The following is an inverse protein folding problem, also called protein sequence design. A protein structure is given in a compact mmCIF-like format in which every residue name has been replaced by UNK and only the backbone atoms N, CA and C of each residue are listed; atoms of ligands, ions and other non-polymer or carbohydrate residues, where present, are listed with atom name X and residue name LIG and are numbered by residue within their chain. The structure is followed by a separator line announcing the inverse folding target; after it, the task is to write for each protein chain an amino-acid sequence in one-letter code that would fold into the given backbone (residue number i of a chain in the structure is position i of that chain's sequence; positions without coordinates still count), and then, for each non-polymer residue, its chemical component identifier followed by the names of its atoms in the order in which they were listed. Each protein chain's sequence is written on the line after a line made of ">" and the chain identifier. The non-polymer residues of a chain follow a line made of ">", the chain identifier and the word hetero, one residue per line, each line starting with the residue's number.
data_IF_780486370966
#
_entry.id   IF_780486370966
#
_cell.length_a   1.000
_cell.length_b   1.000
_cell.length_c   1.000
_cell.angle_alpha   90.00
_cell.angle_beta   90.00
_cell.angle_gamma   90.00
#
_symmetry.space_group_name_H-M   'P 1'
#
loop_
_entity.id
_entity.type
_entity.pdbx_description
1 polymer ?
#
# COMPACT_ATOMS: atom_id res chain seq x y z
N UNK A 1 5.86 -31.43 -70.83
CA UNK A 1 5.52 -30.47 -69.93
C UNK A 1 7.29 -30.03 -70.01
N UNK A 2 7.39 -28.93 -69.60
CA UNK A 2 9.01 -28.31 -69.76
C UNK A 2 8.88 -28.43 -67.96
N UNK A 3 10.34 -29.41 -67.62
CA UNK A 3 10.21 -29.03 -66.62
C UNK A 3 11.24 -28.11 -66.15
N UNK A 4 10.43 -27.34 -64.97
CA UNK A 4 11.43 -25.91 -64.17
C UNK A 4 12.64 -25.74 -63.78
N UNK A 5 13.88 -25.58 -64.08
CA UNK A 5 14.76 -25.67 -63.86
C UNK A 5 15.08 -25.12 -62.42
N UNK A 6 15.46 -25.57 -61.52
CA UNK A 6 15.85 -25.52 -59.66
C UNK A 6 17.21 -24.74 -60.32
N UNK A 7 17.12 -22.96 -59.94
CA UNK A 7 18.59 -22.48 -59.78
C UNK A 7 18.43 -22.89 -58.37
N UNK A 8 20.21 -23.28 -57.87
CA UNK A 8 20.71 -23.64 -57.00
C UNK A 8 21.30 -22.14 -56.29
N UNK A 9 21.66 -21.73 -54.49
CA UNK A 9 21.95 -20.69 -53.80
C UNK A 9 23.00 -20.48 -54.48
N UNK A 10 24.07 -19.35 -54.62
CA UNK A 10 25.02 -18.76 -54.27
C UNK A 10 25.62 -18.67 -53.10
N UNK A 11 26.92 -18.72 -52.54
CA UNK A 11 27.47 -18.79 -51.69
C UNK A 11 27.66 -17.37 -51.19
N UNK A 12 27.60 -16.73 -51.60
CA UNK A 12 27.58 -15.01 -51.17
C UNK A 12 25.77 -14.79 -50.44
N UNK A 13 24.29 -15.48 -50.89
CA UNK A 13 23.60 -15.11 -50.39
C UNK A 13 23.22 -15.93 -49.30
N UNK A 14 24.02 -17.33 -49.30
CA UNK A 14 23.59 -18.01 -47.84
C UNK A 14 24.42 -17.27 -46.74
N UNK A 15 25.51 -17.04 -47.36
CA UNK A 15 26.08 -15.61 -46.43
C UNK A 15 25.46 -14.28 -45.60
N UNK A 16 24.85 -14.27 -46.46
CA UNK A 16 24.19 -12.49 -46.61
C UNK A 16 22.73 -13.01 -45.49
N UNK A 17 22.35 -14.17 -45.88
CA UNK A 17 21.22 -14.81 -45.60
C UNK A 17 21.42 -15.36 -43.71
N UNK A 18 22.89 -15.92 -43.51
CA UNK A 18 23.08 -15.98 -41.80
C UNK A 18 23.45 -14.66 -41.11
N UNK A 19 23.97 -14.01 -41.69
CA UNK A 19 24.28 -12.81 -41.07
C UNK A 19 22.96 -12.14 -40.56
N UNK A 20 22.01 -11.79 -42.01
CA UNK A 20 20.81 -11.22 -41.75
C UNK A 20 20.15 -12.03 -40.04
N UNK A 21 19.93 -13.39 -40.78
CA UNK A 21 19.45 -14.30 -39.49
C UNK A 21 19.89 -14.12 -38.18
N UNK A 22 21.19 -13.75 -37.66
CA UNK A 22 21.91 -13.65 -36.29
C UNK A 22 21.64 -12.16 -35.82
N UNK A 23 21.89 -11.39 -36.78
CA UNK A 23 21.08 -9.66 -36.38
C UNK A 23 19.72 -10.05 -35.72
N UNK A 24 18.68 -10.35 -36.72
CA UNK A 24 17.63 -10.39 -36.45
C UNK A 24 17.22 -11.29 -35.20
N UNK A 25 17.73 -12.38 -35.20
CA UNK A 25 17.88 -13.28 -33.63
C UNK A 25 18.37 -12.63 -32.58
N UNK A 26 19.28 -11.76 -32.65
CA UNK A 26 19.94 -11.01 -31.74
C UNK A 26 19.01 -9.85 -31.15
N UNK A 27 18.49 -9.22 -32.11
CA UNK A 27 17.46 -7.95 -31.71
C UNK A 27 16.19 -8.86 -31.40
N UNK A 28 15.75 -10.04 -31.73
CA UNK A 28 14.69 -10.69 -30.94
C UNK A 28 14.83 -11.49 -29.67
N UNK A 29 16.18 -11.73 -29.11
CA UNK A 29 16.44 -12.13 -27.78
C UNK A 29 16.65 -10.86 -26.81
N UNK A 30 17.27 -9.72 -27.43
CA UNK A 30 17.34 -8.59 -26.72
C UNK A 30 16.34 -8.04 -26.10
N UNK A 31 14.99 -8.29 -27.07
CA UNK A 31 13.39 -7.61 -26.66
C UNK A 31 13.04 -8.75 -25.82
N UNK A 32 13.21 -9.66 -26.23
CA UNK A 32 12.07 -10.81 -24.99
C UNK A 32 12.69 -11.19 -24.06
N UNK A 33 14.20 -10.68 -23.70
CA UNK A 33 14.86 -11.37 -22.77
C UNK A 33 14.36 -10.09 -21.13
N UNK A 34 13.68 -8.75 -21.32
CA UNK A 34 13.57 -7.93 -19.98
C UNK A 34 12.28 -8.39 -19.57
N UNK A 35 11.28 -8.85 -20.92
CA UNK A 35 9.79 -8.94 -20.56
C UNK A 35 9.03 -10.24 -19.73
N UNK A 36 10.76 -10.98 -19.18
CA UNK A 36 10.30 -11.99 -18.51
C UNK A 36 10.04 -11.46 -17.26
N UNK A 37 10.66 -10.53 -16.76
CA UNK A 37 11.02 -10.08 -15.57
C UNK A 37 9.85 -9.70 -15.06
N UNK A 38 8.95 -8.30 -16.11
CA UNK A 38 7.92 -7.16 -15.55
C UNK A 38 6.91 -8.17 -15.37
N UNK A 39 6.67 -9.63 -15.89
CA UNK A 39 5.63 -9.90 -15.77
C UNK A 39 4.61 -9.97 -14.03
N UNK A 40 5.92 -10.19 -13.28
CA UNK A 40 5.59 -10.05 -11.62
C UNK A 40 5.34 -8.79 -11.07
N UNK A 41 5.63 -8.08 -11.37
CA UNK A 41 4.61 -6.49 -11.04
C UNK A 41 3.88 -6.43 -10.78
N UNK A 42 3.32 -6.65 -11.58
CA UNK A 42 2.06 -5.99 -11.49
C UNK A 42 1.06 -7.08 -10.34
N UNK A 43 1.05 -8.34 -10.02
CA UNK A 43 1.49 -9.03 -8.98
C UNK A 43 1.40 -8.40 -7.44
N UNK A 44 2.36 -7.74 -7.40
CA UNK A 44 3.03 -7.25 -6.24
C UNK A 44 2.16 -5.78 -5.92
N UNK A 45 1.82 -5.00 -6.75
CA UNK A 45 1.46 -4.37 -6.93
C UNK A 45 -0.37 -4.79 -5.98
N UNK A 46 -0.84 -5.10 -7.49
CA UNK A 46 -2.05 -5.67 -6.57
C UNK A 46 -2.45 -5.57 -5.37
N UNK A 47 -0.95 -6.45 -4.85
CA UNK A 47 -1.32 -7.00 -3.48
C UNK A 47 -1.16 -6.43 -2.43
N UNK A 48 0.35 -5.21 -2.45
CA UNK A 48 0.30 -3.70 -1.95
C UNK A 48 -1.32 -3.06 -1.92
N UNK A 49 -1.85 -2.91 -3.16
CA UNK A 49 -2.88 -2.39 -3.38
C UNK A 49 -4.43 -2.91 -2.39
N UNK A 50 -4.37 -4.17 -2.83
CA UNK A 50 -5.50 -4.99 -1.75
C UNK A 50 -5.14 -4.70 0.00
N UNK A 51 -4.28 -5.04 0.06
CA UNK A 51 -3.65 -4.87 1.74
C UNK A 51 -4.45 -3.29 2.18
N UNK A 52 -3.43 -2.51 0.99
CA UNK A 52 -3.40 -1.07 1.79
C UNK A 52 -5.08 -0.65 1.82
N UNK A 53 -5.82 -0.95 0.76
CA UNK A 53 -7.34 -0.57 1.05
C UNK A 53 -8.25 -1.35 1.75
N UNK A 54 -7.36 -2.72 1.97
CA UNK A 54 -8.58 -3.26 3.24
C UNK A 54 -7.67 -2.59 4.81
N UNK A 55 -6.48 -2.57 4.93
CA UNK A 55 -6.27 -1.66 5.76
C UNK A 55 -7.03 -0.30 6.39
N UNK A 56 -6.74 0.28 5.14
CA UNK A 56 -7.83 2.13 5.25
C UNK A 56 -8.99 1.44 5.42
N UNK A 57 -9.96 0.36 4.77
CA UNK A 57 -11.59 0.80 5.53
C UNK A 57 -11.55 0.26 6.66
N UNK A 58 -10.81 -0.99 7.52
CA UNK A 58 -10.50 -0.88 8.72
C UNK A 58 -10.58 0.06 9.58
N UNK A 59 -9.50 1.28 8.94
CA UNK A 59 -9.09 1.60 10.46
C UNK A 59 -10.51 2.87 10.03
N UNK A 60 -10.46 3.24 8.63
CA UNK A 60 -11.76 4.13 9.23
C UNK A 60 -12.90 3.73 9.40
N UNK A 61 -13.26 2.10 10.01
CA UNK A 61 -14.46 1.96 10.92
C UNK A 61 -14.20 1.79 12.37
N UNK A 62 -13.63 2.44 12.29
CA UNK A 62 -12.97 2.89 13.97
C UNK A 62 -13.12 3.37 14.72
N UNK A 63 -13.27 4.10 15.98
CA UNK A 63 -13.42 5.05 16.39
C UNK A 63 -12.78 6.63 16.04
N UNK A 64 -13.04 7.59 16.37
CA UNK A 64 -11.76 8.89 16.01
C UNK A 64 -10.94 8.65 17.44
N UNK A 65 -11.56 8.24 18.38
CA UNK A 65 -10.80 8.43 19.46
C UNK A 65 -11.13 7.41 20.29
N UNK A 66 -10.49 6.64 21.94
CA UNK A 66 -10.62 5.76 23.03
C UNK A 66 -11.51 6.66 23.52
N UNK A 67 -12.07 7.68 23.41
CA UNK A 67 -12.76 8.61 24.33
C UNK A 67 -13.90 9.45 23.30
N UNK A 68 -14.16 8.94 22.53
CA UNK A 68 -15.37 9.07 22.00
C UNK A 68 -16.68 7.61 21.99
N UNK A 69 -17.91 8.53 22.55
CA UNK A 69 -18.81 7.65 23.47
C UNK A 69 -19.04 6.91 22.37
N UNK A 70 -19.88 5.54 22.00
CA UNK A 70 -20.24 4.80 21.24
C UNK A 70 -21.92 4.31 21.86
N UNK A 71 -22.39 5.09 22.52
CA UNK A 71 -23.15 4.24 23.33
C UNK A 71 -23.54 6.25 23.97
N UNK A 72 -25.24 6.10 23.86
CA UNK A 72 -25.86 7.29 24.92
C UNK A 72 -24.99 7.86 25.75
N UNK A 73 -24.81 9.51 26.12
CA UNK A 73 -25.47 10.46 25.24
C UNK A 73 -24.73 10.70 23.85
N UNK A 74 -24.00 9.56 23.41
CA UNK A 74 -22.90 10.17 21.94
C UNK A 74 -22.28 11.16 21.96
N UNK A 75 -21.37 11.65 22.59
CA UNK A 75 -20.30 12.84 23.04
C UNK A 75 -19.40 12.50 22.22
N UNK A 76 -18.53 13.60 21.32
CA UNK A 76 -17.64 13.46 21.15
C UNK A 76 -16.50 13.98 21.74
N UNK A 77 -15.02 13.21 21.77
CA UNK A 77 -13.88 13.39 22.49
C UNK A 77 -13.57 14.70 22.64
N UNK A 78 -13.57 15.75 23.30
CA UNK A 78 -13.14 16.87 23.09
C UNK A 78 -14.76 17.94 23.69
N UNK A 79 -15.72 17.50 23.74
CA UNK A 79 -16.65 18.21 24.02
C UNK A 79 -16.90 18.43 25.82
N UNK A 80 -15.98 19.08 26.10
CA UNK A 80 -15.87 19.40 27.70
C UNK A 80 -16.69 19.63 28.33
N UNK A 81 -17.40 21.22 27.83
CA UNK A 81 -18.30 21.75 28.35
C UNK A 81 -19.68 20.48 28.37
N UNK A 82 -20.02 19.52 27.75
CA UNK A 82 -20.89 18.66 27.72
C UNK A 82 -20.51 17.33 28.18
N UNK A 83 -19.64 17.51 29.35
CA UNK A 83 -19.02 16.31 30.02
C UNK A 83 -18.22 15.07 29.75
N UNK A 84 -17.69 15.58 28.10
CA UNK A 84 -16.73 14.17 27.86
C UNK A 84 -15.30 14.50 27.97
N UNK A 85 -14.54 13.41 27.79
CA UNK A 85 -13.26 14.04 28.23
C UNK A 85 -12.41 14.29 27.34
N UNK A 86 -11.22 14.76 27.29
CA UNK A 86 -10.57 15.72 26.37
C UNK A 86 -10.17 14.44 25.11
N UNK A 87 -10.21 14.50 23.74
CA UNK A 87 -9.43 13.41 23.26
C UNK A 87 -7.94 13.59 23.11
N UNK A 88 -7.35 12.50 22.30
CA UNK A 88 -5.61 12.16 23.23
C UNK A 88 -5.00 13.31 22.49
N UNK A 89 -3.95 13.55 23.71
CA UNK A 89 -3.28 14.59 23.01
C UNK A 89 -2.27 13.88 21.57
N UNK A 90 -1.99 15.02 20.91
CA UNK A 90 -0.92 14.61 19.15
C UNK A 90 0.37 13.62 19.81
N UNK A 91 0.75 14.12 21.09
CA UNK A 91 2.50 13.09 21.55
C UNK A 91 1.51 11.85 21.87
N UNK A 92 0.68 11.38 22.00
CA UNK A 92 0.07 10.44 23.06
C UNK A 92 -0.67 9.18 21.78
N UNK A 93 -0.67 9.87 20.56
CA UNK A 93 -1.28 9.01 19.67
C UNK A 93 -0.55 7.59 19.75
N UNK A 94 -1.28 6.55 19.73
CA UNK A 94 -0.97 5.27 19.25
C UNK A 94 -1.72 4.35 20.31
N UNK A 95 -1.58 2.93 20.33
CA UNK A 95 -2.22 1.99 21.18
C UNK A 95 -2.03 2.31 22.30
N UNK A 96 -3.35 2.09 23.24
CA UNK A 96 -3.27 2.52 24.48
C UNK A 96 -3.34 1.12 25.21
N UNK A 97 -2.33 1.63 27.05
CA UNK A 97 -1.42 0.70 27.69
C UNK A 97 -1.27 -0.65 26.76
N UNK A 98 -2.39 -2.17 26.95
CA UNK A 98 -1.88 -3.02 26.52
C UNK A 98 -2.18 -3.45 25.23
N UNK A 99 -3.15 -2.86 24.05
CA UNK A 99 -3.94 -3.00 23.34
C UNK A 99 -2.85 -3.77 22.09
N UNK A 100 -3.57 -4.66 21.51
CA UNK A 100 -3.53 -5.59 20.48
C UNK A 100 -3.95 -5.79 19.51
N UNK A 101 -3.79 -5.76 18.34
CA UNK A 101 -4.53 -6.04 17.22
C UNK A 101 -5.94 -6.06 16.99
N UNK A 102 -6.15 -7.37 17.81
CA UNK A 102 -8.34 -7.74 17.99
C UNK A 102 -8.33 -6.34 18.99
N UNK A 103 -8.15 -5.97 19.84
CA UNK A 103 -8.41 -4.84 20.88
C UNK A 103 -8.29 -3.63 20.57
N UNK A 104 -7.11 -3.29 19.14
CA UNK A 104 -7.58 -1.60 18.59
C UNK A 104 -9.10 -1.23 18.40
N UNK A 105 -9.69 -0.36 19.14
CA UNK A 105 -10.70 0.75 19.48
C UNK A 105 -11.06 1.89 18.39
N UNK A 106 -9.89 2.50 18.11
CA UNK A 106 -9.77 3.49 17.62
C UNK A 106 -9.17 4.14 16.28
N UNK A 107 -8.77 5.10 15.52
CA UNK A 107 -7.46 5.23 14.52
C UNK A 107 -6.54 4.64 14.53
N UNK A 108 -6.05 5.29 16.13
CA UNK A 108 -4.33 5.66 16.01
C UNK A 108 -3.35 4.70 16.84
N UNK A 109 -4.53 3.76 17.35
CA UNK A 109 -4.02 2.22 17.66
C UNK A 109 -2.65 2.01 16.54
N UNK A 110 -3.13 1.84 15.34
CA UNK A 110 -3.20 1.68 14.07
C UNK A 110 -1.72 2.00 13.84
N UNK A 111 -1.06 2.88 14.78
CA UNK A 111 0.18 3.54 14.75
C UNK A 111 1.50 2.09 14.62
N UNK A 112 0.99 1.26 15.79
CA UNK A 112 1.38 0.36 16.14
C UNK A 112 1.95 -0.71 15.04
N UNK A 113 1.38 -0.65 14.05
CA UNK A 113 1.37 -1.89 12.25
C UNK A 113 2.69 -1.13 12.08
N UNK A 114 3.07 -0.18 12.04
CA UNK A 114 4.29 0.57 11.37
C UNK A 114 5.94 -0.50 12.23
N UNK A 115 6.42 -1.00 10.84
CA UNK A 115 7.65 -1.92 10.95
C UNK A 115 7.36 -3.36 11.60
N UNK A 116 5.87 -3.31 11.72
CA UNK A 116 5.57 -5.04 12.13
C UNK A 116 5.23 -5.66 10.67
N UNK A 117 5.31 -7.18 11.01
CA UNK A 117 5.25 -8.01 10.04
C UNK A 117 3.23 -7.91 9.86
N UNK A 118 3.23 -7.94 8.25
CA UNK A 118 2.08 -8.05 8.22
C UNK A 118 0.63 -9.43 8.69
N UNK A 119 -0.03 -8.61 9.14
CA UNK A 119 -1.12 -9.85 9.65
C UNK A 119 -2.43 -9.10 9.54
N UNK A 120 -3.66 -9.68 9.41
CA UNK A 120 -4.38 -9.66 9.68
C UNK A 120 -5.45 -8.80 10.76
N UNK A 121 -6.77 -8.90 10.56
CA UNK A 121 -7.65 -8.08 11.85
C UNK A 121 -7.31 -8.94 13.42
N UNK A 122 -7.16 -9.74 13.06
CA UNK A 122 -7.04 -11.10 14.09
C UNK A 122 -5.60 -11.21 14.51
N UNK A 123 -4.65 -10.73 14.17
CA UNK A 123 -3.19 -10.54 14.63
C UNK A 123 -2.41 -11.81 13.91
N UNK A 124 -2.93 -12.64 12.81
CA UNK A 124 -2.84 -13.91 12.52
C UNK A 124 -2.01 -13.33 10.93
N UNK A 125 -0.30 -13.85 11.22
CA UNK A 125 0.53 -13.81 10.43
C UNK A 125 0.03 -13.82 8.95
N UNK A 126 -0.19 -13.11 7.61
CA UNK A 126 -0.41 -13.14 6.49
C UNK A 126 1.37 -13.91 5.53
N UNK A 127 1.66 -15.03 5.52
CA UNK A 127 2.81 -15.13 5.25
C UNK A 127 3.29 -15.26 3.26
N UNK A 128 1.77 -14.61 2.60
CA UNK A 128 1.89 -14.18 1.36
C UNK A 128 2.35 -12.85 1.03
N UNK A 129 2.20 -12.01 2.03
CA UNK A 129 3.00 -10.88 2.38
C UNK A 129 4.32 -10.64 3.09
N UNK A 130 4.98 -11.97 3.06
CA UNK A 130 6.42 -11.86 3.46
C UNK A 130 7.75 -10.71 2.49
N UNK A 131 8.45 -9.86 3.07
CA UNK A 131 9.00 -8.45 2.38
C UNK A 131 7.97 -7.97 1.99
N UNK A 132 6.93 -7.66 2.53
CA UNK A 132 6.35 -6.38 2.28
C UNK A 132 6.55 -5.59 3.82
N UNK A 133 6.82 -3.89 3.56
CA UNK A 133 6.89 -3.35 5.19
C UNK A 133 5.74 -2.74 4.89
N UNK A 134 5.14 -2.08 6.18
CA UNK A 134 3.81 -1.45 6.11
C UNK A 134 4.24 0.07 7.26
N UNK A 135 3.60 1.67 7.02
CA UNK A 135 4.21 2.02 7.86
C UNK A 135 3.16 3.07 8.00
N UNK A 136 2.10 3.38 9.54
CA UNK A 136 0.93 3.68 9.19
C UNK A 136 1.26 5.14 10.13
N UNK A 137 0.90 6.00 9.50
CA UNK A 137 0.48 7.50 10.24
C UNK A 137 -0.55 8.31 10.61
N UNK A 138 -0.95 8.44 11.79
CA UNK A 138 -2.43 9.07 12.24
C UNK A 138 -1.97 10.42 13.04
N UNK A 139 -2.38 11.57 12.43
CA UNK A 139 -1.47 13.14 13.15
C UNK A 139 -3.19 13.75 12.93
N UNK A 140 -3.31 14.60 14.19
CA UNK A 140 -4.83 15.67 13.59
C UNK A 140 -4.13 16.78 12.80
N UNK A 141 -5.11 17.04 11.63
CA UNK A 141 -4.58 17.56 10.54
C UNK A 141 -6.73 18.27 10.31
N UNK A 142 -6.83 19.79 11.28
CA UNK A 142 -8.07 20.08 10.98
C UNK A 142 -7.87 20.82 10.18
N UNK A 143 -7.01 21.24 9.44
CA UNK A 143 -6.93 22.41 8.72
C UNK A 143 -6.67 21.95 7.27
N UNK A 144 -6.63 20.97 7.17
CA UNK A 144 -6.44 19.89 5.53
C UNK A 144 -4.97 20.70 5.00
N UNK A 145 -4.04 21.18 5.23
CA UNK A 145 -3.29 20.93 4.90
C UNK A 145 -2.06 20.63 5.38
N UNK A 146 -1.03 20.45 4.27
CA UNK A 146 0.32 19.91 4.75
C UNK A 146 1.47 20.96 5.51
N UNK A 147 1.02 22.15 5.35
CA UNK A 147 1.87 23.09 6.64
C UNK A 147 2.14 23.23 8.16
N UNK A 148 0.97 22.43 8.30
CA UNK A 148 1.19 22.53 9.66
C UNK A 148 0.41 21.10 10.32
N UNK A 149 0.85 20.72 11.17
CA UNK A 149 0.56 19.04 11.65
C UNK A 149 0.42 19.48 13.30
N UNK A 150 -0.78 18.56 13.52
CA UNK A 150 -1.49 18.47 14.77
C UNK A 150 -2.11 19.66 15.29
N UNK A 151 -2.94 20.50 14.29
CA UNK A 151 -3.79 21.59 14.43
C UNK A 151 -5.21 21.16 14.75
N UNK A 152 -5.73 21.58 16.27
CA UNK A 152 -6.68 21.33 16.24
C UNK A 152 -7.36 19.43 16.46
N UNK A 153 -8.40 19.26 17.07
CA UNK A 153 -9.03 17.67 17.22
C UNK A 153 -10.15 17.81 16.29
N UNK A 154 -10.31 18.25 15.34
CA UNK A 154 -11.77 17.82 14.26
C UNK A 154 -11.20 16.78 13.42
N UNK A 155 -10.19 17.00 13.01
CA UNK A 155 -9.85 15.50 11.57
C UNK A 155 -8.76 15.22 12.31
N UNK A 156 -8.46 13.83 12.05
CA UNK A 156 -7.04 13.30 11.80
C UNK A 156 -7.10 12.32 10.53
N UNK A 157 -5.78 12.94 10.05
CA UNK A 157 -5.21 12.23 8.67
C UNK A 157 -4.42 10.63 8.62
N UNK A 158 -4.90 9.83 8.23
CA UNK A 158 -4.16 8.97 8.32
C UNK A 158 -3.62 8.38 7.12
N UNK A 159 -2.35 8.44 6.79
CA UNK A 159 -1.67 7.82 6.02
C UNK A 159 -0.85 6.47 6.20
N UNK A 160 -0.79 5.54 5.23
CA UNK A 160 -0.57 4.36 4.74
C UNK A 160 0.65 4.05 3.45
N UNK A 161 1.27 3.29 4.21
CA UNK A 161 2.80 3.38 2.97
C UNK A 161 2.86 1.62 3.24
N UNK A 162 3.00 1.16 2.00
CA UNK A 162 3.15 -0.04 2.00
C UNK A 162 3.95 -0.19 0.84
N UNK A 163 5.14 -0.68 1.55
CA UNK A 163 6.64 -0.91 0.74
C UNK A 163 6.70 -2.49 0.18
N UNK A 164 6.68 -2.47 -1.16
CA UNK A 164 6.51 -3.51 -1.49
C UNK A 164 8.09 -4.13 -1.57
N UNK A 165 8.54 -5.55 -1.63
CA UNK A 165 9.71 -6.29 -1.57
C UNK A 165 10.85 -5.98 -2.90
N UNK A 166 9.74 -5.50 -3.86
CA UNK A 166 10.82 -4.75 -5.05
C UNK A 166 10.95 -2.95 -4.60
N UNK A 167 10.76 -2.68 -3.67
CA UNK A 167 11.30 -1.13 -2.97
C UNK A 167 9.90 -0.59 -3.41
N UNK A 168 9.50 -0.68 -4.11
CA UNK A 168 8.18 0.49 -4.73
C UNK A 168 7.14 0.33 -3.24
N UNK A 169 6.47 1.84 -3.45
CA UNK A 169 6.01 2.37 -2.53
C UNK A 169 4.70 2.93 -2.40
N UNK A 170 3.58 1.81 -2.30
CA UNK A 170 1.70 2.34 -2.04
C UNK A 170 1.62 3.31 -0.72
N UNK A 171 1.15 4.23 -1.84
CA UNK A 171 0.72 5.09 -0.17
C UNK A 171 -1.17 5.42 -0.52
N UNK A 172 -1.47 5.92 0.99
CA UNK A 172 -3.20 5.79 0.74
C UNK A 172 -3.33 6.83 1.71
N UNK A 173 -4.53 8.07 1.42
CA UNK A 173 -4.70 8.48 2.60
C UNK A 173 -5.98 8.99 2.53
N UNK A 174 -6.42 9.49 3.77
CA UNK A 174 -8.19 9.54 4.13
C UNK A 174 -8.14 9.95 5.38
N UNK A 175 -9.36 11.03 6.08
CA UNK A 175 -9.72 11.95 6.47
C UNK A 175 -10.68 11.09 7.73
N UNK A 176 -10.11 11.21 8.76
CA UNK A 176 -11.88 10.22 10.09
C UNK A 176 -11.39 12.06 10.46
N UNK A 177 -12.88 11.67 10.78
CA UNK A 177 -13.75 13.37 11.64
C UNK A 177 -13.80 13.00 12.92
N UNK A 178 -14.07 13.69 13.91
CA UNK A 178 -14.85 13.70 15.31
C UNK A 178 -16.26 13.67 15.18
N UNK A 179 -17.29 12.67 14.72
CA UNK A 179 -18.52 13.01 14.72
C UNK A 179 -19.17 11.52 15.91
#
# INVERSE_FOLDING_TARGET
>A
MPALKHKGFTLIELIVGIVMFAIALSIITALIAPQAQKSAEPIVALRASEFGQSLMNEIQSKSFDQYSERSAPFRRCGEISLGAKACTAAADLGPDNSETRTSYNDVDDYIALTGQPITNSLGVLLPQYSGFSLVVKVQYDSDFNDATSNDGSTFKRITIEVTSPLGEVYGFSAYKGNY
#
